data_IF_696058164790
#
_entry.id   IF_696058164790
#
_cell.length_a   1.000
_cell.length_b   1.000
_cell.length_c   1.000
_cell.angle_alpha   90.00
_cell.angle_beta   90.00
_cell.angle_gamma   90.00
#
_symmetry.space_group_name_H-M   'P 1'
#
loop_
_entity.id
_entity.type
_entity.pdbx_description
1 polymer ?
#
# COMPACT_ATOMS: atom_id res chain seq x y z
N UNK A 1 -47.64 67.72 -18.46
CA UNK A 1 -46.46 67.10 -17.96
C UNK A 1 -46.84 65.62 -17.63
N UNK A 2 -46.27 64.91 -18.31
CA UNK A 2 -45.77 63.35 -17.97
C UNK A 2 -44.44 63.01 -17.45
N UNK A 3 -44.91 62.04 -15.97
CA UNK A 3 -43.96 61.77 -14.99
C UNK A 3 -43.37 60.60 -15.79
N UNK A 4 -42.46 60.25 -16.14
CA UNK A 4 -41.95 58.95 -16.88
C UNK A 4 -41.10 57.84 -15.74
N UNK A 5 -41.79 56.90 -15.13
CA UNK A 5 -41.34 56.60 -14.01
C UNK A 5 -39.85 55.26 -14.24
N UNK A 6 -39.07 55.66 -14.51
CA UNK A 6 -38.05 54.78 -14.73
C UNK A 6 -37.60 53.20 -13.94
N UNK A 7 -38.22 52.00 -13.89
CA UNK A 7 -37.94 51.10 -13.17
C UNK A 7 -37.16 50.75 -13.21
N UNK A 8 -36.14 50.81 -12.57
CA UNK A 8 -34.35 50.01 -12.37
C UNK A 8 -35.05 48.75 -12.29
N UNK A 9 -34.81 47.16 -12.69
CA UNK A 9 -34.80 46.23 -12.68
C UNK A 9 -33.72 45.62 -12.18
N UNK A 10 -33.05 45.73 -10.47
CA UNK A 10 -31.79 44.89 -10.18
C UNK A 10 -32.51 42.89 -10.68
N UNK A 11 -31.59 42.67 -11.11
CA UNK A 11 -31.26 41.56 -11.14
C UNK A 11 -30.26 41.00 -10.06
N UNK A 12 -30.62 39.83 -9.76
CA UNK A 12 -29.63 39.57 -8.36
C UNK A 12 -28.97 38.34 -9.13
N UNK A 13 -27.69 38.84 -9.27
CA UNK A 13 -26.44 37.49 -9.61
C UNK A 13 -26.37 36.47 -8.90
N UNK A 14 -27.11 35.58 -9.13
CA UNK A 14 -26.39 34.37 -8.86
C UNK A 14 -25.03 33.66 -8.83
N UNK A 15 -24.45 33.93 -7.99
CA UNK A 15 -22.88 33.30 -7.96
C UNK A 15 -23.30 32.54 -7.69
N UNK A 16 -23.22 30.92 -9.13
CA UNK A 16 -23.05 29.80 -8.44
C UNK A 16 -21.63 29.59 -7.80
N UNK A 17 -21.92 29.25 -6.30
CA UNK A 17 -20.92 28.66 -5.44
C UNK A 17 -21.77 26.97 -5.62
N UNK A 18 -20.96 26.48 -6.25
CA UNK A 18 -20.54 25.10 -6.96
C UNK A 18 -19.81 23.97 -7.27
N UNK A 19 -18.59 24.27 -7.13
CA UNK A 19 -17.33 24.25 -8.09
C UNK A 19 -16.13 23.82 -6.50
N UNK A 20 -15.93 23.68 -5.78
CA UNK A 20 -15.15 23.36 -4.53
C UNK A 20 -15.56 22.47 -3.80
N UNK A 21 -16.14 21.26 -3.75
CA UNK A 21 -16.74 20.16 -2.98
C UNK A 21 -15.90 18.83 -3.61
N UNK A 22 -15.10 18.66 -4.65
CA UNK A 22 -14.42 17.91 -5.35
C UNK A 22 -12.68 17.81 -4.86
N UNK A 23 -12.17 18.94 -4.21
CA UNK A 23 -11.05 19.17 -4.11
C UNK A 23 -10.30 18.38 -2.83
N UNK A 24 -11.51 18.50 -1.38
CA UNK A 24 -11.13 18.03 -0.12
C UNK A 24 -11.12 16.57 0.05
N UNK A 25 -11.34 15.76 -1.26
CA UNK A 25 -11.38 13.81 -0.98
C UNK A 25 -9.45 14.07 -0.92
N UNK A 26 -8.51 14.70 -1.46
CA UNK A 26 -7.36 14.17 -2.07
C UNK A 26 -6.27 13.83 -1.08
N UNK A 27 -6.50 14.13 0.21
CA UNK A 27 -5.32 13.93 1.19
C UNK A 27 -5.90 13.47 2.60
N UNK A 28 -6.77 12.47 2.39
CA UNK A 28 -7.29 11.57 3.30
C UNK A 28 -6.46 10.38 3.56
N UNK A 29 -5.35 10.29 4.10
CA UNK A 29 -4.31 9.16 4.18
C UNK A 29 -5.70 7.95 4.90
N UNK A 30 -5.43 7.31 3.44
CA UNK A 30 -6.44 5.58 3.81
C UNK A 30 -5.47 5.05 5.09
N UNK A 31 -6.64 5.09 6.55
CA UNK A 31 -6.28 3.98 7.45
C UNK A 31 -6.93 3.26 7.42
N UNK A 32 -6.11 1.97 7.69
CA UNK A 32 -6.63 0.80 7.24
C UNK A 32 -6.42 0.13 8.57
N UNK A 33 -7.69 -0.69 9.69
CA UNK A 33 -7.17 -0.84 10.76
C UNK A 33 -7.80 -2.53 10.94
N UNK A 34 -7.39 -3.06 12.04
CA UNK A 34 -7.55 -4.52 12.19
C UNK A 34 -8.99 -4.67 12.27
N UNK A 35 -9.68 -5.85 11.62
CA UNK A 35 -10.90 -6.18 11.21
C UNK A 35 -11.53 -5.59 10.10
N UNK A 36 -10.56 -4.55 9.33
CA UNK A 36 -11.22 -3.77 8.12
C UNK A 36 -11.16 -5.05 6.97
N UNK A 37 -12.26 -5.14 5.68
CA UNK A 37 -11.50 -5.82 4.75
C UNK A 37 -10.13 -5.27 3.98
N UNK A 38 -9.31 -6.17 3.61
CA UNK A 38 -8.09 -5.65 3.21
C UNK A 38 -8.70 -5.18 1.63
N UNK A 39 -7.84 -4.69 1.23
CA UNK A 39 -7.89 -3.52 -0.24
C UNK A 39 -7.40 -4.79 -1.36
N UNK A 40 -8.23 -4.83 -1.89
CA UNK A 40 -8.07 -5.63 -3.67
C UNK A 40 -6.96 -5.64 -3.87
N UNK A 41 -5.98 -6.18 -3.96
CA UNK A 41 -4.66 -6.15 -5.20
C UNK A 41 -5.06 -6.69 -6.32
N UNK A 42 -4.36 -5.62 -7.24
CA UNK A 42 -4.77 -6.07 -8.92
C UNK A 42 -3.22 -5.47 -9.44
N UNK A 43 -2.44 -6.50 -9.31
CA UNK A 43 -1.17 -6.21 -9.97
C UNK A 43 -0.13 -7.17 -10.79
N UNK A 44 0.82 -6.44 -10.58
CA UNK A 44 1.86 -8.36 -11.53
C UNK A 44 3.21 -8.42 -10.65
N UNK A 45 3.67 -9.51 -10.26
CA UNK A 45 4.63 -10.44 -10.04
C UNK A 45 5.89 -9.85 -10.32
N UNK A 46 7.02 -10.69 -10.10
CA UNK A 46 7.90 -10.70 -10.63
C UNK A 46 8.13 -10.57 -11.89
N UNK A 47 7.69 -11.66 -13.01
CA UNK A 47 7.69 -12.30 -14.12
C UNK A 47 6.62 -11.81 -14.54
N UNK A 48 5.88 -11.29 -14.25
CA UNK A 48 4.95 -10.04 -14.95
C UNK A 48 3.46 -10.74 -14.87
N UNK A 49 3.06 -11.80 -14.43
CA UNK A 49 2.02 -12.34 -14.28
C UNK A 49 1.29 -11.59 -13.50
N UNK A 50 -0.29 -11.61 -13.40
CA UNK A 50 -1.44 -10.88 -12.58
C UNK A 50 -1.41 -11.53 -11.28
N UNK A 51 -1.35 -10.67 -10.24
CA UNK A 51 -1.48 -10.88 -8.84
C UNK A 51 -2.16 -10.29 -8.22
N UNK A 52 -3.38 -10.90 -7.63
CA UNK A 52 -4.40 -10.40 -6.82
C UNK A 52 -4.97 -11.87 -5.75
N UNK A 53 -5.06 -10.63 -4.87
CA UNK A 53 -5.14 -11.30 -2.97
C UNK A 53 -6.65 -12.14 -3.19
N UNK A 54 -7.18 -12.36 -4.29
CA UNK A 54 -8.24 -13.28 -4.30
C UNK A 54 -7.66 -14.23 -4.92
N UNK A 55 -6.58 -15.02 -5.28
CA UNK A 55 -5.90 -15.96 -5.32
C UNK A 55 -5.14 -16.58 -4.38
N UNK A 56 -5.90 -16.08 -2.90
CA UNK A 56 -4.90 -16.71 -1.82
C UNK A 56 -6.02 -16.59 -0.72
N UNK A 57 -7.13 -16.46 -1.41
CA UNK A 57 -8.36 -16.98 -0.37
C UNK A 57 -8.51 -18.37 0.31
N UNK A 58 -9.04 -18.29 1.27
CA UNK A 58 -8.65 -19.65 2.34
C UNK A 58 -7.20 -20.03 2.79
N UNK A 59 -6.20 -18.94 2.44
CA UNK A 59 -5.16 -18.84 3.05
C UNK A 59 -4.66 -17.22 3.78
N UNK A 60 -3.75 -17.73 5.21
CA UNK A 60 -3.75 -16.28 5.50
C UNK A 60 -2.46 -15.49 4.90
N UNK A 61 -2.42 -14.32 4.38
CA UNK A 61 -1.36 -13.49 4.01
C UNK A 61 -0.64 -12.74 4.69
N UNK A 62 0.32 -12.76 4.22
CA UNK A 62 1.58 -11.44 5.25
C UNK A 62 1.75 -11.11 4.17
N UNK A 63 1.04 -9.56 3.52
CA UNK A 63 1.54 -8.62 2.64
C UNK A 63 2.47 -7.41 3.21
N UNK A 64 3.80 -7.33 2.78
CA UNK A 64 4.72 -6.57 3.63
C UNK A 64 5.19 -5.84 2.76
N UNK A 65 5.06 -4.36 3.02
CA UNK A 65 5.28 -3.21 2.40
C UNK A 65 6.73 -2.83 2.46
N UNK A 66 7.60 -2.26 1.42
CA UNK A 66 9.18 -2.03 1.91
C UNK A 66 9.91 -1.21 0.79
N UNK A 67 10.41 -0.40 1.63
CA UNK A 67 10.93 0.81 0.08
C UNK A 67 11.15 0.99 -0.95
N UNK A 68 12.52 -0.47 -1.13
CA UNK A 68 13.11 -0.55 -2.28
C UNK A 68 14.47 -1.82 -2.28
N UNK A 69 14.29 -2.62 -3.46
CA UNK A 69 14.81 -3.76 -3.55
C UNK A 69 16.61 -3.57 -3.28
N UNK A 70 17.48 -4.36 -2.63
CA UNK A 70 18.55 -4.34 -2.48
C UNK A 70 18.98 -3.31 -1.27
N UNK A 71 18.44 -2.81 -1.04
CA UNK A 71 18.85 -1.77 0.44
C UNK A 71 18.86 -2.58 1.29
N UNK A 72 20.00 -2.29 2.66
CA UNK A 72 20.05 -3.06 3.22
C UNK A 72 19.01 -3.83 4.37
N UNK A 73 18.22 -2.39 4.81
CA UNK A 73 17.32 -3.03 5.48
C UNK A 73 16.07 -3.95 5.15
N UNK A 74 15.91 -4.04 3.57
CA UNK A 74 14.88 -4.28 3.08
C UNK A 74 15.39 -5.89 3.05
N UNK A 75 16.52 -5.84 2.44
CA UNK A 75 17.73 -7.34 2.42
C UNK A 75 17.21 -7.80 3.63
N UNK A 76 17.20 -7.65 4.97
CA UNK A 76 17.66 -8.24 6.20
C UNK A 76 16.09 -8.61 6.64
N UNK A 77 14.98 -7.81 6.37
CA UNK A 77 13.95 -8.10 6.08
C UNK A 77 13.43 -9.13 5.37
N UNK A 78 13.83 -9.17 4.39
CA UNK A 78 13.14 -10.21 3.14
C UNK A 78 14.31 -11.73 3.74
N UNK A 79 15.34 -11.74 3.68
CA UNK A 79 16.39 -12.85 4.38
C UNK A 79 15.22 -13.74 5.34
N UNK A 80 15.22 -12.41 6.84
CA UNK A 80 14.53 -13.05 7.61
C UNK A 80 13.15 -14.12 7.36
N UNK A 81 12.45 -13.28 6.57
CA UNK A 81 11.03 -13.98 6.01
C UNK A 81 11.66 -15.48 5.13
N UNK A 82 12.51 -15.28 4.43
CA UNK A 82 12.93 -16.42 3.62
C UNK A 82 13.58 -17.40 4.59
N UNK A 83 14.47 -17.48 5.66
CA UNK A 83 14.75 -18.00 6.22
C UNK A 83 14.31 -18.90 7.42
N UNK A 84 12.62 -18.54 7.87
CA UNK A 84 11.78 -18.84 8.22
C UNK A 84 10.02 -18.84 7.61
N UNK A 85 10.67 -18.97 6.17
CA UNK A 85 9.68 -19.35 5.33
C UNK A 85 8.62 -20.64 5.57
N UNK A 86 9.61 -21.70 6.13
CA UNK A 86 8.93 -22.70 6.15
C UNK A 86 8.12 -22.78 7.58
N UNK A 87 8.42 -22.30 8.15
CA UNK A 87 7.49 -22.18 9.74
C UNK A 87 6.63 -21.07 9.20
N UNK A 88 6.87 -20.83 8.68
CA UNK A 88 5.51 -19.66 7.93
C UNK A 88 4.54 -20.38 7.23
N UNK A 89 4.51 -21.44 6.60
CA UNK A 89 4.32 -22.07 5.35
C UNK A 89 3.29 -23.01 6.07
N UNK A 90 4.08 -23.49 7.35
CA UNK A 90 3.52 -24.74 7.71
C UNK A 90 2.24 -24.28 9.03
N UNK A 91 2.28 -23.26 9.05
CA UNK A 91 1.71 -22.10 10.03
C UNK A 91 0.19 -21.70 9.16
N UNK A 92 0.19 -22.07 7.82
CA UNK A 92 -1.16 -21.65 6.62
C UNK A 92 -0.87 -19.97 5.84
N UNK A 93 0.72 -19.87 6.42
CA UNK A 93 0.39 -18.30 6.22
C UNK A 93 1.27 -18.34 4.48
N UNK A 94 1.18 -17.54 3.59
CA UNK A 94 1.62 -17.19 2.23
C UNK A 94 2.32 -15.46 2.66
N UNK A 95 3.47 -15.50 1.65
CA UNK A 95 4.75 -14.23 2.14
C UNK A 95 4.30 -13.62 0.78
N UNK A 96 4.03 -12.28 0.72
CA UNK A 96 4.09 -11.42 -1.03
C UNK A 96 4.79 -10.31 -0.33
N UNK A 97 5.59 -9.99 -0.84
CA UNK A 97 5.93 -8.63 -0.69
C UNK A 97 6.30 -7.41 -2.24
N UNK A 98 5.74 -6.28 -1.19
CA UNK A 98 5.24 -5.67 -2.69
C UNK A 98 5.80 -3.81 -2.32
N UNK A 99 6.91 -3.78 -3.62
CA UNK A 99 7.53 -2.47 -3.18
C UNK A 99 7.34 -1.67 -5.38
N UNK A 100 7.94 -0.29 -5.24
CA UNK A 100 7.45 -0.01 -6.49
C UNK A 100 8.67 -0.06 -7.69
N UNK A 101 9.22 -1.08 -7.11
CA UNK A 101 10.11 -1.30 -8.14
C UNK A 101 9.89 -2.36 -9.35
N UNK A 102 9.93 -2.35 -10.61
CA UNK A 102 9.82 -3.36 -11.69
C UNK A 102 10.29 -4.51 -11.74
N UNK A 103 9.80 -5.33 -12.34
CA UNK A 103 9.40 -6.75 -12.14
C UNK A 103 11.07 -7.19 -12.16
N UNK A 104 11.41 -6.57 -13.16
CA UNK A 104 13.54 -6.86 -13.77
C UNK A 104 14.31 -7.06 -12.49
N UNK A 105 13.83 -5.96 -11.70
CA UNK A 105 14.27 -5.54 -10.27
C UNK A 105 13.82 -6.74 -9.43
N UNK A 106 12.74 -6.75 -9.25
CA UNK A 106 12.60 -8.08 -8.21
C UNK A 106 13.04 -9.27 -8.57
N UNK A 107 13.05 -9.81 -9.87
CA UNK A 107 13.71 -10.93 -10.53
C UNK A 107 15.29 -11.11 -9.70
N UNK A 108 16.39 -10.40 -10.18
CA UNK A 108 17.37 -9.76 -9.60
C UNK A 108 17.72 -9.93 -8.03
N UNK A 109 16.59 -9.44 -7.36
CA UNK A 109 15.95 -9.11 -5.53
C UNK A 109 16.07 -11.07 -4.99
N UNK A 110 15.13 -11.44 -6.04
CA UNK A 110 14.80 -13.18 -5.71
C UNK A 110 16.16 -13.74 -5.64
N UNK A 111 16.81 -13.90 -6.90
CA UNK A 111 18.14 -14.67 -7.56
C UNK A 111 19.11 -14.34 -6.43
N UNK A 112 19.17 -13.15 -5.94
CA UNK A 112 20.81 -13.00 -5.33
C UNK A 112 20.54 -13.21 -3.95
N UNK A 113 18.81 -13.56 -3.17
CA UNK A 113 19.00 -13.66 -2.08
C UNK A 113 18.31 -14.99 -1.75
N UNK A 114 17.35 -15.92 -2.98
CA UNK A 114 16.59 -17.01 -3.05
C UNK A 114 15.59 -16.99 -1.92
N UNK A 115 15.17 -15.64 -2.56
CA UNK A 115 13.33 -15.56 -1.91
C UNK A 115 12.36 -16.14 -2.40
N UNK A 116 11.76 -17.31 -1.75
CA UNK A 116 11.28 -18.36 -2.14
C UNK A 116 9.43 -17.66 -2.58
N UNK A 117 9.49 -17.01 -2.40
CA UNK A 117 8.10 -16.12 -2.13
C UNK A 117 8.20 -14.82 -3.35
N UNK A 118 6.74 -14.78 -3.94
CA UNK A 118 7.23 -13.90 -5.00
C UNK A 118 7.05 -12.50 -4.10
N UNK A 119 7.03 -11.25 -5.19
CA UNK A 119 7.17 -9.63 -4.79
C UNK A 119 6.47 -9.37 -5.74
N UNK A 120 5.36 -8.57 -5.80
CA UNK A 120 4.36 -7.47 -6.34
C UNK A 120 4.93 -6.32 -7.06
N UNK A 121 5.46 -6.13 -7.92
CA UNK A 121 5.56 -4.77 -9.00
C UNK A 121 4.55 -3.73 -8.94
N UNK A 122 4.51 -2.88 -7.76
CA UNK A 122 3.58 -1.32 -7.60
C UNK A 122 4.15 -0.44 -8.70
N UNK A 123 4.81 -0.29 -9.82
CA UNK A 123 4.93 1.00 -10.59
C UNK A 123 4.48 1.70 -10.76
N UNK A 124 3.08 1.79 -10.59
CA UNK A 124 2.15 2.72 -10.37
C UNK A 124 1.57 3.23 -9.47
N UNK A 125 2.25 2.82 -8.37
CA UNK A 125 1.75 3.04 -6.87
C UNK A 125 0.39 3.11 -6.59
N UNK A 126 -0.34 2.60 -6.90
CA UNK A 126 -1.96 1.77 -6.63
C UNK A 126 -2.15 0.92 -5.64
N UNK A 127 -1.41 -0.13 -5.05
CA UNK A 127 -1.23 -1.06 -4.15
C UNK A 127 -0.97 0.04 -2.72
N UNK A 128 0.32 0.16 -3.19
CA UNK A 128 0.69 1.17 -1.22
C UNK A 128 0.20 2.30 -1.61
N UNK A 129 -0.79 2.71 -2.62
CA UNK A 129 -1.56 3.71 -1.98
C UNK A 129 -2.90 3.44 -1.28
N UNK A 130 -3.58 2.51 -2.13
CA UNK A 130 -5.14 1.95 -1.72
C UNK A 130 -4.62 1.18 -0.06
N UNK A 131 -3.08 0.42 0.58
CA UNK A 131 -2.62 0.51 1.66
C UNK A 131 -2.44 1.86 2.33
N UNK A 132 -2.31 2.63 2.31
CA UNK A 132 -2.19 3.79 2.99
C UNK A 132 -0.89 3.74 3.30
N UNK A 133 0.24 3.13 2.71
CA UNK A 133 1.77 3.22 3.22
C UNK A 133 2.39 3.95 1.67
N UNK A 134 2.33 4.66 0.90
CA UNK A 134 2.46 6.04 0.45
C UNK A 134 2.46 7.07 0.86
N UNK A 135 3.64 7.59 1.19
CA UNK A 135 3.27 8.88 2.05
C UNK A 135 4.58 10.10 1.91
N UNK A 136 4.53 11.18 2.62
CA UNK A 136 5.80 11.82 2.79
C UNK A 136 6.84 11.70 3.65
N UNK A 137 7.99 11.31 3.61
CA UNK A 137 9.24 10.64 4.20
C UNK A 137 10.29 12.04 4.20
N UNK A 138 11.00 11.60 5.53
CA UNK A 138 12.43 12.54 5.76
C UNK A 138 13.19 12.32 5.78
N UNK A 139 14.44 12.13 5.35
CA UNK A 139 15.53 11.59 5.57
C UNK A 139 16.80 12.78 5.22
N UNK A 140 17.79 12.44 6.44
CA UNK A 140 18.87 13.63 5.97
C UNK A 140 17.97 15.14 5.93
N UNK A 141 17.15 15.33 6.59
CA UNK A 141 16.43 16.85 6.37
C UNK A 141 15.92 17.28 5.42
N UNK A 142 15.40 16.19 4.69
CA UNK A 142 14.73 16.46 2.63
C UNK A 142 14.17 15.88 3.02
N UNK A 143 12.72 15.84 2.48
CA UNK A 143 11.38 15.27 2.22
C UNK A 143 11.67 14.23 1.23
N UNK A 144 10.80 13.16 0.99
CA UNK A 144 10.22 13.07 -0.47
C UNK A 144 9.71 11.88 -0.32
N UNK A 145 8.59 11.54 -1.42
CA UNK A 145 7.08 10.79 -1.14
C UNK A 145 8.36 9.13 -1.14
N UNK A 146 7.30 8.33 -0.54
CA UNK A 146 8.05 6.63 -0.48
C UNK A 146 7.52 5.99 0.50
N UNK A 147 7.39 4.38 0.30
CA UNK A 147 6.74 3.26 0.71
C UNK A 147 7.02 3.68 2.20
N UNK A 148 5.94 3.10 3.00
CA UNK A 148 6.15 3.33 4.86
C UNK A 148 6.36 1.53 4.85
N UNK A 149 7.43 1.03 5.22
CA UNK A 149 7.76 -0.02 6.07
C UNK A 149 6.22 -0.30 6.57
N UNK A 150 5.57 -1.44 6.19
CA UNK A 150 4.25 -1.89 6.84
C UNK A 150 4.09 -2.83 6.75
N UNK A 151 3.70 -4.06 7.93
CA UNK A 151 3.01 -5.35 7.12
C UNK A 151 1.71 -5.83 7.56
N UNK A 152 0.81 -5.83 6.54
CA UNK A 152 -0.38 -6.56 7.20
C UNK A 152 -0.66 -7.99 7.33
N UNK A 153 -0.88 -8.43 7.70
CA UNK A 153 -1.92 -9.94 8.70
C UNK A 153 -2.87 -9.92 7.82
N UNK A 154 -3.21 -10.66 6.71
CA UNK A 154 -4.40 -10.97 6.27
C UNK A 154 -4.99 -12.17 6.54
N UNK A 155 -6.15 -12.64 6.55
CA UNK A 155 -6.66 -13.72 7.23
C UNK A 155 -7.69 -14.27 6.24
N UNK A 156 -7.41 -16.12 6.35
CA UNK A 156 -8.50 -16.66 5.39
C UNK A 156 -9.72 -15.80 4.82
N UNK A 157 -10.42 -15.08 5.60
CA UNK A 157 -11.40 -14.27 4.69
C UNK A 157 -11.03 -13.17 3.96
N UNK A 158 -10.04 -13.23 4.00
CA UNK A 158 -9.14 -11.37 3.39
C UNK A 158 -9.58 -10.12 4.05
N UNK A 159 -9.97 -10.12 5.82
CA UNK A 159 -9.92 -9.21 6.88
C UNK A 159 -8.56 -9.38 7.37
N UNK A 160 -8.27 -8.01 7.75
CA UNK A 160 -6.84 -7.55 8.23
C UNK A 160 -6.96 -8.27 9.70
N UNK A 161 -5.95 -9.33 9.78
CA UNK A 161 -5.90 -9.48 11.44
C UNK A 161 -4.77 -8.95 12.08
N UNK A 162 -3.50 -7.92 12.00
CA UNK A 162 -2.48 -7.17 12.10
C UNK A 162 -2.17 -6.31 11.24
N UNK A 163 -1.45 -5.04 11.79
CA UNK A 163 -0.92 -4.39 11.14
C UNK A 163 0.25 -4.24 12.27
N UNK A 164 1.41 -4.34 11.30
CA UNK A 164 2.75 -4.25 11.73
C UNK A 164 3.62 -3.14 11.24
N UNK A 165 3.27 -1.80 12.12
CA UNK A 165 4.47 -0.64 11.69
C UNK A 165 5.44 -0.08 12.13
N UNK A 166 5.64 -1.09 13.21
CA UNK A 166 7.53 -0.70 13.52
C UNK A 166 8.19 -2.22 13.57
N UNK A 167 8.30 -2.44 12.08
CA UNK A 167 9.21 -3.66 11.73
C UNK A 167 10.11 -3.72 12.01
N UNK A 168 10.08 -4.70 12.92
CA UNK A 168 11.98 -4.87 13.23
C UNK A 168 12.59 -5.68 12.12
N UNK A 169 13.33 -5.20 10.95
CA UNK A 169 13.84 -6.32 10.27
C UNK A 169 14.67 -7.54 10.51
N UNK A 170 15.12 -7.45 11.36
CA UNK A 170 16.01 -8.38 11.59
C UNK A 170 15.12 -9.96 12.79
N UNK A 171 14.01 -9.93 13.10
CA UNK A 171 13.11 -10.56 13.72
C UNK A 171 11.65 -10.23 13.44
N UNK A 172 11.55 -10.14 12.02
CA UNK A 172 10.19 -9.51 11.83
C UNK A 172 8.94 -10.83 11.58
N UNK A 173 9.57 -12.13 11.26
CA UNK A 173 8.58 -13.19 11.83
C UNK A 173 8.17 -13.69 13.11
N UNK A 174 8.95 -13.36 14.11
CA UNK A 174 8.13 -13.30 15.49
C UNK A 174 7.29 -12.30 15.51
N UNK A 175 7.34 -11.44 15.44
CA UNK A 175 6.14 -10.49 15.00
C UNK A 175 5.05 -10.75 14.44
N UNK A 176 5.08 -11.56 13.34
CA UNK A 176 3.70 -12.17 12.83
C UNK A 176 3.09 -13.44 13.31
N UNK A 177 4.27 -13.99 13.78
CA UNK A 177 3.85 -15.47 14.68
C UNK A 177 3.27 -15.30 16.14
N UNK A 178 2.98 -13.81 16.86
CA UNK A 178 2.75 -13.67 17.52
C UNK A 178 1.87 -14.67 18.28
#
# INVERSE_FOLDING_TARGET
MKIEVLITLLIPTFFSFSQDRNQEKSNQQIMINIGDIAPAINSIDENGEVITLSQFKGKKVVLYFYPKDMTPGCTVQSCNLRDNYKTLLDKGYVVLGCSADSPARHIKFIEKYDLPFSLISDEGKKVVKDYGVWGLKKFMGKEYMGISRTTFVIDEKGMIEDVITKVDTKDHTSQILK
#
